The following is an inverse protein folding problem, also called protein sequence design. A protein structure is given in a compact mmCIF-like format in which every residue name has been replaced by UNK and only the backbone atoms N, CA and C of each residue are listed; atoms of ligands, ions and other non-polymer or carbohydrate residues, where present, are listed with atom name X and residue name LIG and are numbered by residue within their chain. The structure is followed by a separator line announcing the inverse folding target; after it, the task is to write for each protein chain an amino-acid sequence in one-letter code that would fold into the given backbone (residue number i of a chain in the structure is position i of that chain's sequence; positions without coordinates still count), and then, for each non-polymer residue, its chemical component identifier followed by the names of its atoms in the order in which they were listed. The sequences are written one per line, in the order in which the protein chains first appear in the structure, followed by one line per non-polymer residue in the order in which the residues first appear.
data_IF_387291295843
#
_entry.id   IF_387291295843
#
_cell.length_a   1.000
_cell.length_b   1.000
_cell.length_c   1.000
_cell.angle_alpha   90.00
_cell.angle_beta   90.00
_cell.angle_gamma   90.00
#
_symmetry.space_group_name_H-M   'P 1'
#
loop_
_entity.id
_entity.type
_entity.pdbx_description
1 polymer ?
#
# COMPACT_ATOMS: atom_id res chain seq x y z
N UNK A 1 -3.21 9.47 6.40
CA UNK A 1 -3.00 8.40 5.84
C UNK A 1 -2.37 8.53 4.36
N UNK A 2 -4.54 8.28 3.46
CA UNK A 2 -5.17 8.70 2.23
C UNK A 2 -3.84 9.79 1.58
N UNK A 3 -4.19 11.04 2.08
CA UNK A 3 -3.09 12.15 1.48
C UNK A 3 -1.79 11.57 1.81
N UNK A 4 -1.12 11.19 2.37
CA UNK A 4 0.51 10.64 2.51
C UNK A 4 0.48 9.87 1.46
N UNK A 5 -0.19 9.05 1.24
CA UNK A 5 -0.14 7.75 0.22
C UNK A 5 -0.33 8.64 -0.98
N UNK A 6 -0.98 9.43 -1.75
CA UNK A 6 -1.42 10.09 -2.51
C UNK A 6 -0.53 11.39 -2.93
N UNK A 7 0.38 11.84 -2.09
CA UNK A 7 1.56 12.17 -2.31
C UNK A 7 3.15 11.65 -2.27
N UNK A 8 3.10 10.22 -1.56
CA UNK A 8 4.43 9.63 -2.52
C UNK A 8 3.60 8.95 -3.82
N UNK A 9 2.53 8.52 -4.15
CA UNK A 9 2.50 8.23 -5.21
C UNK A 9 2.50 9.30 -6.32
N UNK A 10 2.08 10.75 -5.86
CA UNK A 10 1.73 11.87 -7.06
C UNK A 10 3.80 12.31 -7.37
N UNK A 11 4.62 11.93 -6.21
CA UNK A 11 5.85 12.30 -6.32
C UNK A 11 6.93 11.56 -7.73
N UNK A 12 5.91 9.86 -7.59
CA UNK A 12 6.53 8.95 -8.42
C UNK A 12 6.15 8.49 -9.59
N UNK A 13 4.54 8.40 -9.48
CA UNK A 13 3.85 8.25 -10.06
C UNK A 13 3.68 9.62 -11.34
N UNK A 14 4.25 10.54 -11.47
CA UNK A 14 4.74 11.70 -12.05
C UNK A 14 5.67 11.26 -13.17
N UNK A 15 6.58 10.29 -13.34
CA UNK A 15 7.02 10.34 -14.34
C UNK A 15 6.50 9.10 -14.76
N UNK A 16 6.27 7.82 -14.12
CA UNK A 16 5.78 6.86 -15.39
C UNK A 16 4.15 6.88 -15.30
N UNK A 17 3.69 7.94 -14.96
CA UNK A 17 1.99 8.04 -15.84
C UNK A 17 1.85 9.44 -16.64
N UNK A 18 2.79 10.55 -16.14
CA UNK A 18 2.52 11.31 -16.52
C UNK A 18 3.21 11.26 -18.13
N UNK A 19 4.67 10.57 -18.41
CA UNK A 19 5.30 10.51 -19.23
C UNK A 19 4.70 9.32 -20.26
N UNK A 20 3.81 8.76 -19.80
CA UNK A 20 2.74 7.23 -20.08
C UNK A 20 2.09 7.96 -21.19
N UNK A 21 2.30 7.62 -22.79
CA UNK A 21 1.33 7.94 -24.06
C UNK A 21 -0.12 7.15 -23.69
N UNK A 22 -0.36 5.99 -23.03
CA UNK A 22 -1.13 5.54 -22.73
C UNK A 22 -2.36 5.83 -21.67
N UNK A 23 -1.86 6.90 -21.02
CA UNK A 23 -2.72 7.43 -20.01
C UNK A 23 -3.16 8.53 -20.42
N UNK A 24 -4.09 9.76 -20.56
CA UNK A 24 -4.65 10.40 -20.90
C UNK A 24 -4.30 11.80 -20.09
N UNK A 25 -3.43 13.00 -19.89
CA UNK A 25 -3.16 13.37 -19.38
C UNK A 25 -4.51 14.10 -18.17
N UNK A 26 -5.72 14.33 -18.37
CA UNK A 26 -6.91 14.68 -18.20
C UNK A 26 -7.15 13.70 -17.00
N UNK A 27 -6.52 12.24 -17.11
CA UNK A 27 -6.60 11.45 -16.26
C UNK A 27 -6.03 11.15 -15.17
N UNK A 28 -5.04 11.98 -15.01
CA UNK A 28 -3.64 11.50 -14.29
C UNK A 28 -3.72 11.76 -12.94
N UNK A 29 -4.60 12.44 -12.35
CA UNK A 29 -5.47 13.08 -11.13
C UNK A 29 -6.31 11.97 -10.47
N UNK A 30 -7.16 11.00 -11.63
CA UNK A 30 -8.10 9.92 -11.48
C UNK A 30 -6.84 8.33 -11.62
N UNK A 31 -6.03 8.08 -11.89
CA UNK A 31 -4.88 7.57 -12.29
C UNK A 31 -4.27 7.60 -10.90
N UNK A 32 -3.78 8.52 -9.98
CA UNK A 32 -3.15 8.43 -8.81
C UNK A 32 -4.39 8.36 -7.81
N UNK A 33 -5.26 9.26 -7.52
CA UNK A 33 -6.00 8.16 -6.71
C UNK A 33 -6.69 6.97 -6.91
N UNK A 34 -6.43 6.64 -8.05
CA UNK A 34 -7.03 5.19 -8.17
C UNK A 34 -5.91 4.32 -7.67
N UNK A 35 -4.74 4.21 -7.72
CA UNK A 35 -3.34 3.41 -7.32
C UNK A 35 -3.33 3.96 -6.00
N UNK A 36 -3.61 4.94 -5.36
CA UNK A 36 -3.75 5.62 -3.91
C UNK A 36 -4.49 4.81 -3.22
N UNK A 37 -5.72 4.94 -3.85
CA UNK A 37 -7.14 4.07 -3.21
C UNK A 37 -6.33 2.56 -3.11
N UNK A 38 -6.41 1.57 -4.10
CA UNK A 38 -5.62 0.36 -4.01
C UNK A 38 -4.70 0.03 -3.61
N UNK A 39 -3.86 1.24 -3.32
CA UNK A 39 -2.22 0.39 -2.60
C UNK A 39 -2.76 0.01 -0.94
N UNK A 40 -4.10 1.17 -0.87
CA UNK A 40 -4.74 0.89 0.97
C UNK A 40 -5.87 0.16 0.57
N UNK A 41 -6.39 -0.11 -0.14
CA UNK A 41 -7.16 -1.49 -0.48
C UNK A 41 -6.28 -3.28 0.18
N UNK A 42 -5.25 -3.31 -0.70
CA UNK A 42 -4.49 -3.58 -1.35
C UNK A 42 -3.80 -4.34 0.36
N UNK A 43 -3.59 -3.02 0.96
CA UNK A 43 -2.65 -3.38 1.92
C UNK A 43 -3.60 -3.85 3.21
N UNK A 44 -4.92 -3.33 3.21
CA UNK A 44 -5.94 -3.83 4.23
C UNK A 44 -6.25 -5.12 4.10
N UNK A 45 -6.45 -5.94 2.65
CA UNK A 45 -6.90 -7.09 2.02
C UNK A 45 -6.04 -8.07 2.68
N UNK A 46 -4.53 -7.43 2.69
CA UNK A 46 -3.27 -8.35 3.25
C UNK A 46 -2.97 -8.47 4.25
N UNK A 47 -3.47 -7.39 5.23
CA UNK A 47 -3.49 -7.03 6.92
C UNK A 47 -4.53 -8.46 7.33
N UNK A 48 -5.82 -8.00 6.59
CA UNK A 48 -6.78 -9.10 6.66
C UNK A 48 -6.56 -10.61 6.54
N UNK A 49 -5.81 -10.76 5.72
CA UNK A 49 -5.50 -12.43 4.73
C UNK A 49 -4.26 -12.93 5.80
N UNK A 50 -4.13 -12.65 7.04
CA UNK A 50 -2.95 -12.98 7.79
C UNK A 50 -2.09 -12.59 7.74
N UNK A 51 -1.92 -11.41 6.68
CA UNK A 51 -0.68 -10.63 6.10
C UNK A 51 -0.06 -9.70 7.40
N UNK A 52 -0.58 -9.35 8.22
CA UNK A 52 -0.84 -8.66 9.15
C UNK A 52 0.77 -8.56 10.15
N UNK A 53 1.63 -10.10 10.40
CA UNK A 53 2.65 -9.78 10.92
C UNK A 53 3.58 -9.58 9.68
N UNK A 54 3.39 -10.12 8.89
CA UNK A 54 4.49 -9.61 7.65
C UNK A 54 4.73 -8.35 7.28
N UNK A 55 2.84 -7.14 7.28
CA UNK A 55 3.20 -5.86 7.58
C UNK A 55 4.11 -5.24 9.00
N UNK A 56 3.91 -6.22 10.16
CA UNK A 56 4.32 -5.86 11.45
C UNK A 56 5.84 -5.81 11.12
N UNK A 57 6.50 -7.22 10.65
CA UNK A 57 7.80 -7.33 10.06
C UNK A 57 8.19 -5.97 9.34
N UNK A 58 8.01 -5.72 8.46
CA UNK A 58 8.05 -4.23 7.16
C UNK A 58 7.98 -3.13 7.81
N UNK A 59 7.48 -3.19 9.01
CA UNK A 59 7.20 -1.62 9.51
C UNK A 59 8.00 -1.50 10.83
N UNK A 60 8.77 -2.78 11.22
CA UNK A 60 9.40 -2.72 12.14
C UNK A 60 10.85 -2.63 11.88
N UNK A 61 11.04 -3.01 10.21
CA UNK A 61 12.72 -3.35 9.28
C UNK A 61 13.21 -4.85 9.99
N UNK A 62 12.38 -5.67 10.40
CA UNK A 62 12.67 -7.05 10.48
C UNK A 62 11.98 -8.00 9.54
N UNK A 63 11.33 -6.72 8.99
CA UNK A 63 10.57 -8.01 7.52
C UNK A 63 11.37 -8.45 5.93
N UNK A 64 12.47 -8.15 5.56
CA UNK A 64 13.20 -8.04 4.52
C UNK A 64 13.20 -6.95 3.43
N UNK A 65 13.33 -6.87 2.29
CA UNK A 65 13.27 -5.97 1.30
C UNK A 65 11.74 -6.00 0.59
N UNK A 66 11.16 -4.44 0.51
CA UNK A 66 9.51 -4.60 0.44
C UNK A 66 9.64 -4.96 -0.82
N UNK A 67 10.57 -4.92 -2.04
CA UNK A 67 10.06 -5.41 -3.18
C UNK A 67 9.94 -7.19 -3.45
N UNK A 68 10.60 -7.68 -2.58
CA UNK A 68 10.43 -9.41 -2.58
C UNK A 68 9.03 -9.86 -1.49
N UNK A 69 8.76 -8.91 -1.10
CA UNK A 69 7.27 -9.41 0.15
C UNK A 69 5.63 -10.14 -0.49
N UNK A 70 5.33 -10.72 0.20
CA UNK A 70 4.17 -11.24 -0.35
C UNK A 70 3.11 -9.84 -0.22
N UNK A 71 2.94 -8.75 0.46
CA UNK A 71 2.13 -7.72 0.78
C UNK A 71 2.66 -7.29 -0.87
N UNK A 72 3.75 -6.68 -1.02
CA UNK A 72 3.90 -5.88 -2.54
C UNK A 72 3.02 -6.34 -3.21
N UNK A 73 3.39 -7.62 -3.50
CA UNK A 73 2.61 -8.70 -4.80
C UNK A 73 1.25 -8.49 -5.04
N UNK A 74 0.64 -9.03 -3.12
CA UNK A 74 -0.60 -8.57 -3.44
C UNK A 74 -1.64 -7.25 -3.74
N UNK A 75 -0.89 -6.07 -3.26
CA UNK A 75 -1.12 -4.60 -3.37
C UNK A 75 -0.66 -4.06 -4.53
N UNK A 76 0.41 -5.09 -5.36
CA UNK A 76 0.33 -5.09 -7.05
C UNK A 76 -0.49 -5.24 -7.74
N UNK A 77 -1.05 -6.90 -7.26
CA UNK A 77 -1.94 -7.40 -7.87
C UNK A 77 -3.19 -6.34 -7.82
N UNK A 78 -3.99 -5.52 -6.81
CA UNK A 78 -5.11 -4.81 -6.33
C UNK A 78 -4.59 -3.90 -7.16
N UNK A 79 -3.77 -3.08 -7.35
CA UNK A 79 -3.45 -2.05 -8.21
C UNK A 79 -3.60 -2.20 -9.25
N UNK A 80 -3.13 -3.21 -10.06
CA UNK A 80 -3.16 -3.93 -11.51
C UNK A 80 -4.82 -3.38 -12.09
N UNK A 81 -5.55 -4.71 -11.27
CA UNK A 81 -6.77 -4.87 -11.71
C UNK A 81 -7.82 -3.70 -10.72
N UNK A 82 -7.44 -2.65 -9.95
CA UNK A 82 -8.30 -1.70 -10.16
C UNK A 82 -7.95 -0.64 -11.24
N UNK A 83 -6.50 -0.91 -11.65
CA UNK A 83 -6.41 0.10 -12.88
C UNK A 83 -6.89 0.48 -14.30
N UNK A 84 -6.63 -1.62 -14.56
CA UNK A 84 -7.63 -2.43 -15.44
C UNK A 84 -9.26 -2.00 -15.13
N UNK A 85 -9.69 -2.25 -14.51
CA UNK A 85 -11.79 -1.84 -14.23
C UNK A 85 -11.98 -0.74 -13.65
N UNK A 86 -11.27 0.02 -13.26
CA UNK A 86 -11.24 1.47 -13.32
C UNK A 86 -11.41 2.17 -14.39
N UNK A 87 -10.09 2.23 -14.63
CA UNK A 87 -9.34 3.47 -15.63
C UNK A 87 -9.80 2.90 -17.10
N UNK A 88 -10.26 1.57 -17.43
CA UNK A 88 -9.45 1.07 -18.68
C UNK A 88 -8.40 0.59 -19.52
N UNK A 89 -7.02 0.74 -18.59
CA UNK A 89 -5.74 0.67 -18.94
C UNK A 89 -5.79 -0.80 -18.74
N UNK A 90 -4.75 -0.74 -20.20
CA UNK A 90 -4.44 -1.92 -20.73
C UNK A 90 -3.48 -2.96 -19.57
N UNK A 91 -3.32 -4.47 -19.61
CA UNK A 91 -2.73 -5.01 -18.67
C UNK A 91 -1.37 -4.60 -18.69
N UNK A 92 -0.39 -4.34 -19.50
CA UNK A 92 0.55 -4.14 -19.53
C UNK A 92 0.87 -3.12 -18.92
N UNK A 93 0.47 -1.91 -19.10
CA UNK A 93 0.36 -0.72 -19.00
C UNK A 93 0.02 -0.13 -17.42
N UNK A 94 -1.18 -1.03 -16.82
CA UNK A 94 -1.26 -0.95 -15.60
C UNK A 94 -0.10 -2.20 -14.30
N UNK A 95 0.27 -2.77 -14.86
CA UNK A 95 1.60 -4.07 -14.55
C UNK A 95 2.64 -3.04 -14.05
N UNK A 96 2.95 -2.16 -15.59
CA UNK A 96 4.40 -1.15 -15.27
C UNK A 96 4.19 -0.43 -14.00
N UNK A 97 2.86 0.34 -14.45
CA UNK A 97 2.54 1.26 -13.55
C UNK A 97 2.66 0.94 -11.90
N UNK A 98 1.80 -0.06 -11.35
CA UNK A 98 1.97 -1.07 -10.66
C UNK A 98 3.22 -1.27 -9.93
N UNK A 99 4.15 -2.05 -10.99
CA UNK A 99 5.49 -2.60 -10.47
C UNK A 99 6.27 -1.13 -10.48
N UNK A 100 6.20 -0.05 -10.57
CA UNK A 100 7.37 0.96 -10.47
C UNK A 100 7.03 1.82 -9.40
N UNK A 101 5.82 2.11 -8.89
CA UNK A 101 4.77 2.92 -8.16
C UNK A 101 4.77 2.03 -6.59
N UNK A 102 4.50 0.64 -6.42
CA UNK A 102 4.21 0.13 -5.44
C UNK A 102 5.33 -0.40 -4.66
N UNK A 103 6.20 -0.67 -4.69
CA UNK A 103 7.47 -1.18 -3.87
C UNK A 103 7.46 0.39 -3.38
N UNK A 104 7.98 1.61 -4.15
CA UNK A 104 8.58 2.94 -4.13
C UNK A 104 7.56 3.38 -2.57
N UNK A 105 6.22 3.18 -2.92
CA UNK A 105 5.29 3.36 -2.30
C UNK A 105 5.24 3.24 -0.81
N UNK A 106 5.56 2.08 -0.88
CA UNK A 106 5.52 0.93 0.12
C UNK A 106 6.70 1.56 1.17
N UNK A 107 8.17 1.54 0.53
CA UNK A 107 9.59 1.39 0.93
C UNK A 107 9.22 3.04 1.65
N UNK A 108 8.55 3.53 1.05
CA UNK A 108 8.54 5.75 1.37
C UNK A 108 8.00 5.19 2.74
N UNK A 109 6.67 4.48 2.53
CA UNK A 109 5.66 4.81 3.41
C UNK A 109 6.26 3.81 5.00
N UNK A 110 6.72 2.48 5.09
CA UNK A 110 7.37 1.95 5.76
C UNK A 110 8.53 2.88 6.62
N UNK A 111 9.27 3.84 5.95
CA UNK A 111 10.74 4.60 6.15
C UNK A 111 9.83 5.36 7.01
N UNK A 112 8.86 6.10 6.43
CA UNK A 112 8.21 6.89 7.38
C UNK A 112 7.62 6.47 8.23
N UNK A 113 7.06 5.79 8.45
CA UNK A 113 6.44 5.24 9.62
C UNK A 113 7.20 4.60 11.09
N UNK A 114 9.21 4.40 10.33
CA UNK A 114 9.84 4.17 11.48
C UNK A 114 10.60 5.43 11.43
N UNK A 115 10.68 6.79 11.07
CA UNK A 115 11.39 7.66 11.62
C UNK A 115 10.69 8.25 12.62
N UNK A 116 11.69 8.50 13.40
CA UNK A 116 11.46 9.11 14.61
C UNK A 116 10.97 11.05 14.56
N UNK A 117 11.37 11.52 13.34
CA UNK A 117 11.07 12.78 13.33
C UNK A 117 10.35 13.10 12.14
N UNK A 118 9.42 12.27 11.92
CA UNK A 118 8.14 12.36 10.85
C UNK A 118 7.02 11.39 10.92
N UNK A 119 6.09 12.54 11.73
CA UNK A 119 4.90 12.02 12.37
C UNK A 119 3.60 12.03 11.54
N UNK A 120 4.13 12.15 10.06
CA UNK A 120 2.83 11.84 9.27
C UNK A 120 2.34 10.62 9.30
N UNK A 121 3.25 9.73 9.59
CA UNK A 121 2.70 8.11 9.51
C UNK A 121 3.66 7.37 10.17
N UNK A 122 3.24 7.16 11.79
CA UNK A 122 3.79 6.53 12.45
C UNK A 122 3.47 4.79 12.46
N UNK A 123 4.26 3.91 12.74
CA UNK A 123 3.85 2.39 13.03
C UNK A 123 2.39 2.39 13.94
N UNK A 124 1.86 2.54 14.98
CA UNK A 124 0.76 2.80 15.30
C UNK A 124 0.01 3.36 14.83
N UNK A 125 -0.34 3.86 13.66
CA UNK A 125 -1.35 4.86 13.10
C UNK A 125 -1.46 3.60 11.42
N UNK A 126 -0.74 3.36 11.74
CA UNK A 126 -0.38 2.40 10.30
C UNK A 126 -1.13 0.80 10.77
N UNK A 127 -1.15 0.59 11.76
CA UNK A 127 -1.20 -0.86 12.36
C UNK A 127 -2.96 0.12 12.36
N UNK A 128 -3.31 0.83 13.21
CA UNK A 128 -4.54 0.82 13.80
C UNK A 128 -5.10 0.98 12.28
N UNK A 129 -5.03 2.10 11.56
CA UNK A 129 -5.20 2.41 10.15
C UNK A 129 -5.56 0.81 9.40
N UNK A 130 -4.72 -0.35 9.54
CA UNK A 130 -4.79 -1.79 8.69
C UNK A 130 -5.61 -2.60 9.13
N UNK A 131 -5.62 -2.84 10.68
CA UNK A 131 -6.27 -3.18 11.77
C UNK A 131 -7.71 -3.08 12.12
N UNK A 132 -7.83 -1.93 11.80
CA UNK A 132 -9.52 -1.17 12.37
C UNK A 132 -10.45 -0.96 11.86
N UNK A 133 -11.21 -2.25 11.49
CA UNK A 133 -12.63 -2.19 11.75
C UNK A 133 -13.09 -4.07 11.53
N UNK A 134 -12.14 -4.76 12.36
CA UNK A 134 -12.65 -6.36 11.99
C UNK A 134 -11.37 -7.55 12.44
N UNK A 135 -10.25 -6.86 12.16
CA UNK A 135 -9.59 -8.18 12.84
C UNK A 135 -7.94 -7.48 13.19
N UNK A 136 -7.41 -8.32 14.30
CA UNK A 136 -5.95 -8.71 14.57
C UNK A 136 -6.34 -9.09 16.25
N UNK A 137 -5.88 -7.09 17.01
CA UNK A 137 -5.18 -6.87 18.15
C UNK A 137 -5.96 -7.53 19.14
N UNK A 138 -7.23 -7.12 19.25
CA UNK A 138 -8.25 -7.45 20.53
C UNK A 138 -8.38 -8.95 20.31
N UNK A 139 -8.66 -9.95 19.02
CA UNK A 139 -8.65 -11.23 19.29
C UNK A 139 -7.28 -12.01 19.68
N UNK A 140 -6.29 -11.48 19.32
CA UNK A 140 -4.93 -11.95 18.94
C UNK A 140 -4.47 -12.00 20.81
N UNK A 141 -4.79 -10.89 21.23
CA UNK A 141 -4.41 -10.12 23.00
C UNK A 141 -6.03 -10.88 23.42
N UNK A 142 -7.18 -11.40 23.31
CA UNK A 142 -7.69 -12.18 23.50
C UNK A 142 -8.04 -14.28 23.81
N UNK A 143 -6.90 -14.25 22.61
CA UNK A 143 -6.48 -15.74 22.04
C UNK A 143 -5.65 -16.32 23.03
N UNK A 144 -4.87 -14.85 23.80
CA UNK A 144 -3.16 -15.51 24.38
C UNK A 144 -3.73 -15.61 25.64
N UNK A 145 -4.73 -14.44 25.89
CA UNK A 145 -4.51 -14.61 27.54
C UNK A 145 -6.17 -15.18 28.09
N UNK A 146 -6.87 -15.81 26.96
CA UNK A 146 -8.43 -16.34 27.31
C UNK A 146 -8.39 -17.87 27.77
N UNK A 147 -7.19 -18.42 27.49
CA UNK A 147 -6.56 -19.64 27.95
C UNK A 147 -6.58 -20.68 29.80
N UNK A 148 -7.64 -20.50 30.23
CA UNK A 148 -8.14 -20.99 31.60
C UNK A 148 -8.71 -21.96 31.76
#
# INVERSE_FOLDING_TARGET
MFETILNLVRQHAGQSVVNNSAIPNEKNDTVLQTVTSSIMNGLGQQAQSGGLGSLLGMVTGQGGSVDDHPVSQGVQQTVQQDLMSKLGISPQVAMSVAAAIVPMVLSKLMHKANDPTDSSVDAGSLLNSLGGQGGGLGNILGGLFGGH
#
